data_IF_203710903845
#
_entry.id   IF_203710903845
#
_cell.length_a   1.000
_cell.length_b   1.000
_cell.length_c   1.000
_cell.angle_alpha   90.00
_cell.angle_beta   90.00
_cell.angle_gamma   90.00
#
_symmetry.space_group_name_H-M   'P 1'
#
loop_
_entity.id
_entity.type
_entity.pdbx_description
1 polymer ?
#
# COMPACT_ATOMS: atom_id res chain seq x y z
N UNK A 1 -44.08 21.41 -1.30
CA UNK A 1 -43.64 21.44 0.52
C UNK A 1 -44.20 20.26 1.04
N UNK A 2 -42.98 19.28 1.67
CA UNK A 2 -41.38 19.80 2.10
C UNK A 2 -40.73 18.10 1.94
N UNK A 3 -39.86 17.81 1.05
CA UNK A 3 -39.00 16.59 1.24
C UNK A 3 -38.55 16.16 2.61
N UNK A 4 -38.30 15.74 3.63
CA UNK A 4 -37.44 15.43 4.72
C UNK A 4 -36.51 14.40 4.57
N UNK A 5 -35.05 14.95 3.81
CA UNK A 5 -34.04 14.10 3.70
C UNK A 5 -33.23 13.92 5.34
N UNK A 6 -33.93 12.65 5.66
CA UNK A 6 -33.27 12.43 7.06
C UNK A 6 -31.43 11.85 6.74
N UNK A 7 -30.58 12.61 7.95
CA UNK A 7 -29.64 12.57 7.88
C UNK A 7 -28.72 11.18 8.03
N UNK A 8 -27.81 10.93 7.43
CA UNK A 8 -26.95 9.65 7.41
C UNK A 8 -25.64 10.62 8.39
N UNK A 9 -25.46 10.28 9.44
CA UNK A 9 -24.86 10.02 10.66
C UNK A 9 -23.61 9.09 9.87
N UNK A 10 -22.53 9.82 9.52
CA UNK A 10 -20.81 9.17 9.32
C UNK A 10 -20.09 8.59 10.13
N UNK A 11 -20.47 7.33 10.86
CA UNK A 11 -19.57 7.17 11.70
C UNK A 11 -18.16 6.84 10.95
N UNK A 12 -16.99 6.66 11.27
CA UNK A 12 -15.85 6.43 10.96
C UNK A 12 -15.80 5.57 9.75
N UNK A 13 -15.41 5.87 7.98
CA UNK A 13 -15.40 5.21 7.11
C UNK A 13 -14.45 4.25 7.02
N UNK A 14 -14.61 3.53 6.17
CA UNK A 14 -13.84 2.31 6.15
C UNK A 14 -14.43 1.70 4.42
N UNK A 15 -13.35 1.93 3.63
CA UNK A 15 -13.27 2.05 2.03
C UNK A 15 -13.11 0.53 2.04
N UNK A 16 -13.94 -0.15 1.65
CA UNK A 16 -14.69 -1.44 0.82
C UNK A 16 -14.23 -1.57 -0.53
N UNK A 17 -13.54 -2.56 -1.18
CA UNK A 17 -13.04 -2.51 -2.25
C UNK A 17 -13.67 -3.99 -2.89
N UNK A 18 -14.10 -4.51 -4.07
CA UNK A 18 -14.56 -5.89 -4.31
C UNK A 18 -13.65 -6.61 -4.44
N UNK A 19 -13.66 -7.96 -4.70
CA UNK A 19 -12.71 -9.10 -5.23
C UNK A 19 -12.08 -8.68 -6.52
N UNK A 20 -12.60 -7.75 -7.65
CA UNK A 20 -12.19 -7.44 -8.71
C UNK A 20 -11.02 -5.86 -8.37
N UNK A 21 -11.54 -5.39 -7.18
CA UNK A 21 -10.82 -4.32 -7.58
C UNK A 21 -11.54 -2.81 -6.91
N UNK A 22 -13.27 -2.85 -7.31
CA UNK A 22 -13.81 -1.90 -8.21
C UNK A 22 -14.56 -1.28 -6.21
N UNK A 23 -14.27 -0.07 -6.62
CA UNK A 23 -14.97 0.59 -5.19
C UNK A 23 -16.30 0.57 -4.79
N UNK A 24 -16.67 -0.23 -3.67
CA UNK A 24 -17.45 -0.10 -3.05
C UNK A 24 -18.82 1.00 -2.81
N UNK A 25 -19.43 1.10 -3.09
CA UNK A 25 -20.81 2.70 -3.17
C UNK A 25 -20.97 2.32 -1.62
N UNK A 26 -21.23 1.20 -0.91
CA UNK A 26 -21.52 1.05 0.68
C UNK A 26 -20.84 0.14 1.24
N UNK A 27 -21.47 0.00 2.39
CA UNK A 27 -20.36 -1.36 3.21
C UNK A 27 -20.51 -2.11 2.70
N UNK A 28 -19.57 -3.46 2.77
CA UNK A 28 -19.55 -4.83 2.44
C UNK A 28 -20.63 -5.40 3.76
N UNK A 29 -21.88 -5.76 3.05
CA UNK A 29 -22.66 -6.47 3.60
C UNK A 29 -23.37 -7.75 3.17
N UNK A 30 -23.46 -9.12 4.62
CA UNK A 30 -24.02 -10.19 4.47
C UNK A 30 -25.13 -9.53 3.43
N UNK A 31 -25.22 -11.16 2.13
CA UNK A 31 -26.49 -11.75 1.73
C UNK A 31 -26.01 -12.84 0.92
N UNK A 32 -27.60 -13.36 1.25
CA UNK A 32 -27.38 -15.15 1.49
C UNK A 32 -26.55 -15.46 1.66
N UNK A 33 -25.71 -15.30 3.04
CA UNK A 33 -24.25 -15.81 3.40
C UNK A 33 -23.27 -15.71 2.75
N UNK A 34 -23.29 -14.85 1.65
CA UNK A 34 -22.24 -14.07 1.28
C UNK A 34 -21.73 -12.45 1.09
N UNK A 35 -20.79 -12.18 1.68
CA UNK A 35 -20.44 -10.71 1.55
C UNK A 35 -20.53 -9.67 0.44
N UNK A 36 -21.08 -9.00 -0.02
CA UNK A 36 -21.22 -8.46 -1.11
C UNK A 36 -21.71 -6.58 -0.71
N UNK A 37 -21.30 -5.74 -1.75
CA UNK A 37 -21.54 -4.20 -1.84
C UNK A 37 -21.93 -4.26 -3.34
N UNK A 38 -22.59 -2.86 -3.49
CA UNK A 38 -23.10 -2.42 -4.53
C UNK A 38 -21.82 -1.68 -5.42
N UNK A 39 -21.79 -1.78 -6.60
CA UNK A 39 -20.91 -1.03 -7.36
C UNK A 39 -21.39 -0.47 -8.63
N UNK A 40 -20.86 0.15 -9.25
CA UNK A 40 -21.45 1.32 -10.33
C UNK A 40 -20.44 0.96 -11.27
N UNK A 41 -20.87 0.36 -12.86
CA UNK A 41 -19.96 0.07 -13.75
C UNK A 41 -19.45 1.52 -14.74
N UNK A 42 -18.94 1.39 -15.61
CA UNK A 42 -18.43 2.29 -16.19
C UNK A 42 -19.44 3.14 -17.23
N UNK A 43 -20.75 2.40 -17.62
CA UNK A 43 -21.80 2.15 -18.25
C UNK A 43 -23.18 2.86 -17.23
N UNK A 44 -22.36 2.80 -15.58
CA UNK A 44 -23.77 3.46 -15.38
C UNK A 44 -24.02 2.46 -14.34
N UNK A 45 -24.27 1.07 -14.93
CA UNK A 45 -25.28 0.11 -14.19
C UNK A 45 -24.80 -0.50 -12.63
N UNK A 46 -25.88 -0.50 -11.84
CA UNK A 46 -25.71 -1.20 -10.49
C UNK A 46 -25.46 -2.43 -10.64
N UNK A 47 -24.06 -3.08 -10.04
CA UNK A 47 -24.13 -4.22 -10.38
C UNK A 47 -23.73 -4.78 -8.65
N UNK A 48 -23.94 -6.14 -8.15
CA UNK A 48 -23.71 -6.48 -6.54
C UNK A 48 -22.71 -7.63 -6.98
N UNK A 49 -21.21 -6.99 -6.30
CA UNK A 49 -19.92 -8.01 -6.02
C UNK A 49 -19.58 -8.21 -5.04
N UNK A 50 -18.59 -9.14 -4.66
CA UNK A 50 -17.78 -9.99 -3.74
C UNK A 50 -17.18 -9.39 -2.87
N UNK A 51 -17.37 -8.80 -2.07
CA UNK A 51 -16.30 -7.92 -0.83
C UNK A 51 -15.89 -8.93 0.56
N UNK A 52 -15.11 -8.65 0.66
CA UNK A 52 -14.40 -8.35 2.43
C UNK A 52 -15.70 -7.53 3.78
N UNK A 53 -15.56 -8.36 4.35
CA UNK A 53 -16.62 -7.41 5.92
C UNK A 53 -15.47 -7.26 6.68
N UNK A 54 -13.81 -7.08 6.73
CA UNK A 54 -12.96 -7.14 7.38
C UNK A 54 -11.47 -7.37 6.13
N UNK A 55 -10.48 -6.65 6.88
CA UNK A 55 -9.10 -6.98 6.03
C UNK A 55 -8.70 -8.64 6.13
N UNK A 56 -8.07 -8.97 5.19
CA UNK A 56 -7.72 -10.62 5.58
C UNK A 56 -8.81 -11.60 5.38
N UNK A 57 -9.92 -11.32 5.31
CA UNK A 57 -10.98 -12.11 5.23
C UNK A 57 -11.84 -12.28 3.89
N UNK A 58 -12.13 -13.68 3.81
CA UNK A 58 -12.70 -13.63 2.14
C UNK A 58 -14.28 -13.26 2.22
N UNK A 59 -15.13 -13.30 1.12
CA UNK A 59 -16.28 -13.10 0.59
C UNK A 59 -17.61 -14.28 1.80
N UNK A 60 -17.21 -14.90 2.38
CA UNK A 60 -18.09 -15.93 3.07
C UNK A 60 -17.60 -15.24 5.00
N UNK A 61 -16.28 -14.14 4.78
CA UNK A 61 -16.03 -13.93 6.13
C UNK A 61 -15.15 -15.21 6.99
N UNK A 62 -14.61 -15.74 6.12
CA UNK A 62 -13.58 -16.85 6.63
C UNK A 62 -12.12 -16.57 6.48
N UNK A 63 -11.36 -16.48 7.42
CA UNK A 63 -9.85 -16.15 7.81
C UNK A 63 -8.97 -16.72 6.13
N UNK A 64 -8.32 -15.50 5.84
CA UNK A 64 -8.03 -16.02 4.83
C UNK A 64 -6.33 -16.40 5.82
N UNK A 65 -5.33 -17.71 5.04
CA UNK A 65 -3.61 -17.85 5.57
C UNK A 65 -2.82 -16.84 5.64
N UNK A 66 -2.28 -16.71 6.46
CA UNK A 66 -1.29 -15.81 6.91
C UNK A 66 0.01 -15.72 5.52
N UNK A 67 0.12 -16.88 4.96
CA UNK A 67 0.92 -17.25 4.10
C UNK A 67 -0.08 -16.87 2.22
N UNK A 68 -1.29 -16.72 2.57
CA UNK A 68 -1.93 -16.39 1.51
C UNK A 68 -3.19 -15.55 1.55
N UNK A 69 -2.51 -14.06 1.97
CA UNK A 69 -3.61 -13.06 2.17
C UNK A 69 -4.79 -12.83 1.65
N UNK A 70 -5.36 -11.21 1.28
CA UNK A 70 -6.20 -11.22 0.22
C UNK A 70 -4.85 -10.28 -0.65
N UNK A 71 -5.47 -10.90 -1.86
CA UNK A 71 -4.75 -10.59 -2.85
C UNK A 71 -5.04 -10.98 -4.06
N UNK A 72 -4.27 -10.40 -5.10
CA UNK A 72 -4.62 -11.04 -6.76
C UNK A 72 -4.09 -12.05 -7.07
N UNK A 73 -2.47 -12.89 -6.88
CA UNK A 73 -1.72 -13.38 -6.73
C UNK A 73 -1.48 -13.96 -8.62
N UNK A 74 -1.37 -13.25 -9.62
CA UNK A 74 -1.35 -13.45 -10.79
C UNK A 74 -2.85 -12.88 -11.81
N UNK A 75 -4.11 -12.95 -10.64
CA UNK A 75 -5.43 -13.48 -11.24
C UNK A 75 -5.85 -11.93 -11.43
N UNK A 76 -7.21 -11.61 -12.19
CA UNK A 76 -7.51 -10.24 -12.52
C UNK A 76 -8.24 -9.94 -10.90
N UNK A 77 -8.89 -11.10 -10.18
CA UNK A 77 -9.36 -10.91 -9.21
C UNK A 77 -8.53 -11.35 -8.08
N UNK A 78 -9.04 -10.62 -6.74
CA UNK A 78 -8.30 -10.78 -5.54
C UNK A 78 -9.34 -12.09 -4.86
N UNK A 79 -7.90 -12.90 -4.21
CA UNK A 79 -8.61 -14.04 -3.54
C UNK A 79 -7.23 -14.84 -2.41
N UNK A 80 -7.79 -15.94 -1.91
CA UNK A 80 -6.82 -16.35 -0.82
C UNK A 80 -7.41 -17.39 -0.32
N UNK A 81 -5.94 -18.14 0.15
CA UNK A 81 -6.29 -20.19 0.70
C UNK A 81 -6.57 -19.31 2.41
N UNK A 82 -8.21 -20.31 2.34
CA UNK A 82 -8.63 -20.58 3.89
C UNK A 82 -7.79 -21.50 4.56
N UNK A 83 -7.80 -23.06 3.80
CA UNK A 83 -6.32 -23.68 4.66
C UNK A 83 -6.13 -24.59 3.26
N UNK A 84 -5.37 -25.72 3.19
CA UNK A 84 -4.31 -26.63 1.71
C UNK A 84 -5.80 -26.73 0.66
N UNK A 85 -7.01 -27.43 1.15
CA UNK A 85 -7.89 -27.29 -0.04
C UNK A 85 -8.61 -26.86 -0.52
N UNK A 86 -8.82 -25.25 -0.23
CA UNK A 86 -9.84 -24.67 -0.65
C UNK A 86 -9.58 -22.65 0.03
N UNK A 87 -9.60 -21.97 -1.46
CA UNK A 87 -9.81 -20.78 -1.26
C UNK A 87 -10.73 -19.98 -1.68
N UNK A 88 -11.07 -18.51 -1.23
CA UNK A 88 -12.28 -17.59 -1.19
C UNK A 88 -11.86 -16.44 -2.30
N UNK A 89 -12.64 -16.15 -2.70
CA UNK A 89 -12.42 -14.41 -3.05
C UNK A 89 -12.87 -13.48 -1.89
N UNK A 90 -11.70 -12.22 -2.58
CA UNK A 90 -11.38 -11.42 -1.04
C UNK A 90 -11.39 -9.98 -1.38
N UNK A 91 -12.41 -8.93 -0.78
CA UNK A 91 -11.75 -7.73 -1.32
C UNK A 91 -11.06 -7.01 -0.10
N UNK A 92 -10.34 -5.58 -0.38
CA UNK A 92 -9.92 -5.24 0.29
C UNK A 92 -9.96 -4.27 1.58
N UNK A 93 -10.06 -4.26 2.30
CA UNK A 93 -10.23 -3.13 3.44
C UNK A 93 -9.40 -2.08 4.03
N UNK A 94 -10.23 -0.63 3.64
CA UNK A 94 -8.89 0.10 4.41
C UNK A 94 -9.92 1.34 5.17
N UNK A 95 -9.05 1.70 6.01
CA UNK A 95 -9.90 2.64 7.31
C UNK A 95 -9.61 3.98 6.48
N UNK A 96 -10.98 4.65 6.48
CA UNK A 96 -11.03 6.42 5.97
C UNK A 96 -10.37 6.83 7.06
N UNK A 97 -9.09 7.46 6.88
CA UNK A 97 -8.69 8.53 8.27
C UNK A 97 -9.95 10.06 7.99
N UNK A 98 -10.75 10.16 8.63
CA UNK A 98 -11.20 11.73 9.02
C UNK A 98 -10.19 12.32 9.08
N UNK A 99 -9.96 13.58 7.90
CA UNK A 99 -9.41 14.71 8.37
C UNK A 99 -10.12 15.56 9.57
N UNK A 100 -9.64 15.73 10.75
CA UNK A 100 -9.99 16.51 11.85
C UNK A 100 -9.62 17.62 11.23
N UNK A 101 -11.07 18.21 10.56
CA UNK A 101 -10.86 20.05 10.35
C UNK A 101 -10.13 20.71 11.55
N UNK A 102 -8.95 21.42 11.54
CA UNK A 102 -8.55 22.96 11.89
C UNK A 102 -8.78 23.73 11.25
N UNK A 103 -9.95 24.31 11.00
CA UNK A 103 -9.61 25.60 10.21
C UNK A 103 -8.71 26.90 10.71
N UNK A 104 -8.51 27.34 9.65
CA UNK A 104 -8.72 29.53 9.43
C UNK A 104 -8.00 29.58 8.54
N UNK A 105 -8.18 29.85 7.24
CA UNK A 105 -7.77 30.84 5.91
C UNK A 105 -7.11 31.75 6.41
N UNK A 106 -5.51 32.10 6.29
CA UNK A 106 -5.52 33.52 5.97
C UNK A 106 -4.30 33.01 4.62
N UNK A 107 -4.40 33.96 3.24
CA UNK A 107 -3.76 34.03 1.85
C UNK A 107 -2.64 34.90 2.27
N UNK A 108 -1.31 34.34 2.17
CA UNK A 108 -0.19 34.89 2.20
C UNK A 108 1.19 34.30 1.36
N UNK A 109 0.89 34.78 0.26
CA UNK A 109 2.34 34.86 -0.76
C UNK A 109 3.50 34.30 -0.22
N UNK A 110 4.38 33.55 -0.03
CA UNK A 110 5.72 33.68 0.13
C UNK A 110 6.22 32.63 -0.41
N UNK A 111 7.52 32.71 -1.25
CA UNK A 111 8.35 31.61 -2.20
C UNK A 111 9.89 31.26 -0.66
N UNK A 112 8.84 30.06 -0.18
CA UNK A 112 9.82 29.40 0.10
C UNK A 112 9.85 27.61 0.29
N UNK A 113 10.66 27.50 -0.17
CA UNK A 113 10.68 25.70 -0.36
C UNK A 113 10.10 25.35 0.27
N UNK A 114 8.91 24.70 0.36
CA UNK A 114 7.96 23.56 0.92
C UNK A 114 8.64 21.98 1.62
N UNK A 115 9.35 22.39 2.38
CA UNK A 115 9.61 21.01 2.91
C UNK A 115 8.45 20.34 3.26
N UNK A 116 8.08 19.47 2.09
CA UNK A 116 6.91 19.10 2.30
C UNK A 116 6.80 17.87 3.10
N UNK A 117 5.78 18.04 4.14
CA UNK A 117 5.37 17.42 5.62
C UNK A 117 5.60 15.17 4.90
N UNK A 118 6.08 14.71 5.36
CA UNK A 118 5.97 13.22 4.46
C UNK A 118 4.21 13.13 5.46
N UNK A 119 3.93 12.36 4.25
CA UNK A 119 2.43 11.93 4.60
C UNK A 119 2.20 10.72 5.75
N UNK A 120 1.72 10.23 6.55
CA UNK A 120 1.44 9.25 7.56
C UNK A 120 0.87 8.06 6.50
N UNK A 121 1.41 6.92 5.91
CA UNK A 121 0.10 5.94 5.37
C UNK A 121 -0.10 5.34 6.20
N UNK A 122 0.45 5.01 7.39
CA UNK A 122 0.27 3.80 8.44
C UNK A 122 0.58 3.85 9.74
N UNK A 123 0.27 3.20 10.40
CA UNK A 123 0.98 3.13 11.87
C UNK A 123 0.79 1.70 12.61
N UNK A 124 1.54 0.77 12.58
CA UNK A 124 0.94 -0.64 12.91
C UNK A 124 1.56 -0.64 14.29
N UNK A 125 0.58 -1.17 15.48
CA UNK A 125 1.04 -0.66 16.95
C UNK A 125 0.79 -2.64 17.25
N UNK A 126 1.85 -2.92 17.49
CA UNK A 126 2.39 -4.45 18.32
C UNK A 126 2.17 -3.93 19.57
N UNK A 127 1.52 -3.90 20.57
CA UNK A 127 0.87 -3.86 21.74
C UNK A 127 2.05 -5.19 22.32
N UNK A 128 1.24 -6.39 22.27
CA UNK A 128 2.61 -7.79 22.82
C UNK A 128 4.02 -7.22 23.15
N UNK A 129 4.73 -6.77 22.01
CA UNK A 129 6.24 -6.42 21.88
C UNK A 129 6.26 -4.73 22.22
N UNK A 130 5.56 -4.04 22.73
CA UNK A 130 5.58 -2.31 22.74
C UNK A 130 6.16 -1.85 21.87
N UNK A 131 6.12 -2.74 20.33
CA UNK A 131 6.55 -1.78 18.94
C UNK A 131 5.18 -1.09 18.40
N UNK A 132 6.04 0.55 17.75
CA UNK A 132 5.07 0.80 16.89
C UNK A 132 5.74 1.17 15.77
N UNK A 133 5.59 0.51 14.71
CA UNK A 133 5.99 1.03 13.38
C UNK A 133 5.17 1.95 12.41
N UNK A 134 5.75 2.87 12.41
CA UNK A 134 5.13 4.12 11.01
C UNK A 134 5.85 3.98 9.96
N UNK A 135 4.95 3.88 8.72
CA UNK A 135 4.96 4.24 6.95
C UNK A 135 4.53 5.69 6.90
N UNK A 136 5.60 6.03 6.38
CA UNK A 136 5.69 7.80 5.97
C UNK A 136 5.51 7.82 4.83
N UNK A 137 4.89 8.86 3.86
CA UNK A 137 5.61 9.07 1.91
C UNK A 137 6.26 10.39 1.61
N UNK A 138 7.33 10.52 1.50
CA UNK A 138 7.47 11.59 0.98
C UNK A 138 7.54 12.07 -0.57
N UNK A 139 6.42 12.23 -1.54
CA UNK A 139 6.37 12.47 -2.82
C UNK A 139 7.58 13.28 -3.69
N UNK A 140 7.92 12.19 -4.14
CA UNK A 140 9.01 12.51 -5.25
C UNK A 140 8.79 12.34 -6.63
N UNK A 141 7.95 12.95 -7.38
CA UNK A 141 8.00 12.82 -8.97
C UNK A 141 8.63 12.86 -9.81
N UNK A 142 9.90 13.53 -9.70
CA UNK A 142 11.06 14.01 -10.24
C UNK A 142 12.34 12.80 -10.52
N UNK A 143 11.81 12.23 -9.83
CA UNK A 143 12.93 11.11 -8.91
C UNK A 143 12.49 9.48 -9.29
N UNK A 144 11.28 9.80 -8.89
CA UNK A 144 10.39 7.94 -9.44
C UNK A 144 9.29 8.15 -10.55
N UNK A 145 9.77 7.66 -11.70
CA UNK A 145 8.91 7.49 -12.82
C UNK A 145 8.13 6.64 -12.28
N UNK A 146 6.73 6.76 -13.29
CA UNK A 146 5.51 6.20 -12.95
C UNK A 146 5.49 4.59 -14.04
N UNK A 147 5.66 3.90 -13.04
CA UNK A 147 6.32 2.14 -13.58
C UNK A 147 5.05 1.45 -13.94
N UNK A 148 3.60 2.18 -13.91
CA UNK A 148 2.27 0.96 -14.21
C UNK A 148 2.71 0.04 -15.32
N UNK A 149 3.32 0.15 -16.26
CA UNK A 149 3.44 -0.77 -17.48
C UNK A 149 4.59 -2.10 -17.02
N UNK A 150 5.28 -2.05 -15.83
CA UNK A 150 6.02 -3.16 -15.59
C UNK A 150 5.52 -3.93 -14.05
N UNK A 151 3.87 -2.92 -13.74
CA UNK A 151 3.17 -3.23 -12.40
C UNK A 151 3.31 -5.01 -12.24
N UNK A 152 3.13 -5.64 -13.37
CA UNK A 152 3.61 -7.10 -12.31
C UNK A 152 4.61 -7.44 -12.41
N UNK A 153 5.65 -7.32 -13.28
CA UNK A 153 6.90 -7.53 -12.97
C UNK A 153 7.29 -7.03 -11.39
N UNK A 154 6.67 -5.90 -11.41
CA UNK A 154 7.07 -5.31 -10.05
C UNK A 154 6.77 -5.57 -8.89
N UNK A 155 5.33 -6.28 -8.69
CA UNK A 155 4.76 -6.83 -7.86
C UNK A 155 5.24 -8.42 -7.40
N UNK A 156 6.00 -9.22 -8.80
CA UNK A 156 6.41 -10.35 -8.28
C UNK A 156 7.91 -10.43 -7.95
N UNK A 157 8.67 -9.41 -8.52
CA UNK A 157 9.68 -8.85 -7.89
C UNK A 157 10.10 -8.35 -6.64
N UNK A 158 8.47 -7.72 -6.13
CA UNK A 158 8.54 -7.36 -4.65
C UNK A 158 8.35 -8.97 -3.84
N UNK A 159 7.67 -9.56 -3.84
CA UNK A 159 7.32 -10.85 -3.49
C UNK A 159 7.96 -11.91 -3.57
N UNK A 160 9.51 -11.80 -4.09
CA UNK A 160 10.37 -12.55 -3.89
C UNK A 160 11.66 -11.90 -2.59
N UNK A 161 11.08 -10.86 -2.63
CA UNK A 161 11.98 -10.15 -1.51
C UNK A 161 12.31 -10.85 -0.09
N UNK A 162 13.20 -11.08 0.42
CA UNK A 162 13.56 -11.30 1.79
C UNK A 162 14.83 -11.08 2.05
N UNK A 163 14.88 -10.74 3.21
CA UNK A 163 15.79 -9.52 4.18
C UNK A 163 17.14 -10.24 4.45
N UNK A 164 17.28 -11.42 4.10
CA UNK A 164 18.79 -11.87 3.38
C UNK A 164 19.40 -10.87 2.57
N UNK A 165 18.79 -10.60 1.73
CA UNK A 165 19.36 -9.59 0.64
C UNK A 165 19.95 -8.12 1.45
N UNK A 166 19.82 -7.79 2.33
CA UNK A 166 20.09 -6.95 3.19
C UNK A 166 21.43 -7.06 3.19
N UNK A 167 22.21 -5.92 2.96
CA UNK A 167 23.80 -5.78 2.75
C UNK A 167 24.59 -4.96 3.25
N UNK A 168 25.43 -3.92 4.01
CA UNK A 168 25.53 -2.86 4.47
C UNK A 168 26.44 -2.23 3.19
N UNK A 169 26.42 -2.48 2.33
CA UNK A 169 26.93 -1.90 1.20
C UNK A 169 26.35 -1.53 -0.15
N UNK A 170 26.72 -0.86 -1.05
CA UNK A 170 25.48 -0.17 -2.08
C UNK A 170 25.78 -1.59 -2.99
N UNK A 171 24.90 -2.41 -3.55
CA UNK A 171 24.99 -3.27 -4.23
C UNK A 171 24.04 -3.47 -4.98
N UNK A 172 23.84 -3.29 -6.41
CA UNK A 172 22.67 -3.94 -7.76
C UNK A 172 22.53 -5.06 -8.04
N UNK A 173 21.79 -5.39 -8.46
CA UNK A 173 20.48 -6.79 -8.58
C UNK A 173 20.47 -7.79 -7.44
N UNK A 174 20.20 -7.31 -6.33
CA UNK A 174 19.74 -8.18 -5.46
C UNK A 174 18.60 -9.06 -5.57
N UNK A 175 18.11 -8.39 -6.61
CA UNK A 175 17.14 -9.46 -6.88
C UNK A 175 16.83 -8.77 -8.31
N UNK A 176 16.65 -9.99 -9.40
CA UNK A 176 16.35 -9.15 -10.90
C UNK A 176 15.40 -9.77 -11.43
N UNK A 177 15.12 -9.12 -12.65
CA UNK A 177 13.59 -9.92 -13.54
C UNK A 177 14.21 -9.41 -14.86
N UNK A 178 13.31 -9.30 -15.89
CA UNK A 178 13.36 -9.03 -17.34
C UNK A 178 13.69 -7.79 -16.77
N UNK A 179 12.73 -6.97 -16.56
CA UNK A 179 12.54 -5.17 -16.64
C UNK A 179 13.24 -4.69 -15.74
N UNK A 180 13.00 -5.45 -14.49
CA UNK A 180 13.00 -4.92 -12.81
C UNK A 180 14.41 -4.83 -12.54
N UNK A 181 15.27 -4.61 -11.89
CA UNK A 181 15.58 -4.97 -10.24
C UNK A 181 15.64 -3.78 -9.06
N UNK A 182 15.79 -4.90 -8.00
CA UNK A 182 15.98 -4.15 -6.70
C UNK A 182 17.57 -4.15 -6.31
N UNK A 183 18.00 -2.51 -6.15
CA UNK A 183 19.21 -2.46 -6.09
C UNK A 183 19.38 -1.77 -4.21
N UNK A 184 20.16 -1.96 -3.75
CA UNK A 184 20.96 -1.17 -2.37
C UNK A 184 22.04 -0.47 -3.00
N UNK A 185 21.14 0.92 -2.74
CA UNK A 185 21.76 2.52 -3.09
C UNK A 185 23.28 2.69 -1.40
N UNK A 186 22.89 1.89 -0.57
CA UNK A 186 23.61 2.46 0.09
C UNK A 186 23.05 2.61 1.96
N UNK A 187 23.48 2.61 2.79
CA UNK A 187 23.22 3.38 4.41
C UNK A 187 23.17 4.39 4.27
N UNK A 188 22.09 4.94 4.91
CA UNK A 188 21.78 6.58 5.48
C UNK A 188 21.67 5.88 7.02
N UNK A 189 21.89 7.60 7.93
CA UNK A 189 22.28 7.72 9.22
C UNK A 189 21.44 8.73 9.11
N UNK A 190 20.36 8.73 10.21
CA UNK A 190 18.87 9.37 10.98
C UNK A 190 19.20 9.38 12.05
N UNK A 191 18.67 10.15 12.72
CA UNK A 191 18.74 9.98 14.45
C UNK A 191 19.39 9.44 14.68
N UNK A 192 21.11 8.89 14.54
CA UNK A 192 21.94 8.09 14.82
C UNK A 192 21.35 6.47 14.85
N UNK A 193 20.84 6.41 13.91
CA UNK A 193 19.66 5.08 13.58
C UNK A 193 20.24 4.58 11.87
N UNK A 194 20.51 3.36 11.70
CA UNK A 194 20.93 3.30 10.36
C UNK A 194 19.39 2.63 9.37
N UNK A 195 19.75 2.95 8.76
CA UNK A 195 18.60 2.91 7.47
C UNK A 195 19.14 2.16 6.18
N UNK A 196 18.35 1.47 5.85
CA UNK A 196 19.08 0.98 4.16
C UNK A 196 18.21 1.69 3.21
N UNK A 197 18.40 2.14 2.10
CA UNK A 197 18.17 2.91 1.53
C UNK A 197 18.06 1.77 -0.33
N UNK A 198 16.85 1.28 -0.67
CA UNK A 198 16.35 0.25 -1.52
C UNK A 198 15.57 0.92 -2.74
N UNK A 199 15.94 0.62 -3.78
CA UNK A 199 15.64 1.13 -5.12
C UNK A 199 14.85 -0.31 -5.66
N UNK A 200 13.66 0.19 -6.61
CA UNK A 200 13.42 -0.66 -7.75
C UNK A 200 13.97 0.10 -8.94
N UNK A 201 14.46 -0.66 -9.87
CA UNK A 201 15.28 0.41 -10.87
C UNK A 201 14.78 -0.27 -12.59
N UNK A 202 14.69 -0.07 -13.60
CA UNK A 202 14.10 -0.45 -14.94
C UNK A 202 15.72 -0.73 -15.20
N UNK A 203 16.03 -2.10 -16.10
CA UNK A 203 16.74 -2.94 -16.55
C UNK A 203 17.06 -1.98 -17.88
N UNK A 204 17.32 -0.45 -17.68
CA UNK A 204 17.54 0.01 -19.27
C UNK A 204 19.10 1.21 -19.02
N UNK A 205 19.55 1.39 -19.61
CA UNK A 205 21.22 1.94 -19.59
C UNK A 205 20.11 3.68 -19.16
N UNK A 206 20.27 4.19 -18.16
CA UNK A 206 20.07 5.47 -18.19
C UNK A 206 20.76 6.48 -18.76
N UNK A 207 19.62 7.34 -19.84
CA UNK A 207 20.19 8.89 -20.18
C UNK A 207 20.09 9.98 -19.06
N UNK A 208 21.38 10.87 -19.78
CA UNK A 208 21.61 11.63 -18.45
C UNK A 208 20.32 12.64 -18.48
N UNK A 209 20.14 12.75 -17.05
CA UNK A 209 18.81 13.72 -16.23
C UNK A 209 17.55 13.12 -16.28
N UNK A 210 17.49 11.53 -16.78
CA UNK A 210 16.30 10.62 -16.70
C UNK A 210 16.75 9.74 -14.98
N UNK A 211 15.35 9.52 -14.76
CA UNK A 211 15.31 8.29 -13.51
C UNK A 211 14.99 7.62 -14.58
N UNK A 212 15.60 6.29 -13.66
CA UNK A 212 15.45 4.79 -13.72
C UNK A 212 14.33 4.35 -12.65
N UNK A 213 14.21 4.92 -11.82
CA UNK A 213 13.45 4.21 -10.19
C UNK A 213 12.07 4.47 -10.40
N UNK A 214 11.46 3.03 -9.94
CA UNK A 214 9.63 2.98 -10.21
C UNK A 214 9.82 3.06 -8.46
N UNK A 215 10.52 3.16 -7.50
CA UNK A 215 10.32 2.75 -6.30
C UNK A 215 11.41 2.72 -5.20
N UNK A 216 10.93 3.51 -4.33
CA UNK A 216 12.34 3.32 -2.94
C UNK A 216 11.56 3.31 -2.06
N UNK A 217 12.33 2.47 -1.05
CA UNK A 217 12.01 2.45 0.75
C UNK A 217 13.36 3.06 1.06
N UNK A 218 13.13 3.30 2.62
CA UNK A 218 14.12 3.88 3.32
C UNK A 218 13.92 3.24 4.78
N UNK A 219 14.11 1.71 4.64
CA UNK A 219 14.29 1.01 6.21
C UNK A 219 15.07 0.85 7.09
N UNK A 220 15.24 0.56 8.20
CA UNK A 220 15.27 0.37 9.70
C UNK A 220 16.14 -1.10 9.67
N UNK A 221 17.11 -1.60 10.37
CA UNK A 221 17.27 -2.78 10.73
C UNK A 221 16.16 -3.60 11.44
N UNK A 222 15.92 -5.10 11.71
CA UNK A 222 15.17 -5.89 12.05
C UNK A 222 14.51 -5.54 11.24
N UNK A 223 13.31 -5.12 10.23
CA UNK A 223 11.94 -5.07 9.90
C UNK A 223 11.70 -6.02 9.34
N UNK A 224 10.52 -6.63 9.32
CA UNK A 224 9.65 -8.00 9.21
C UNK A 224 9.22 -7.77 7.73
N UNK A 225 10.11 -8.44 6.63
CA UNK A 225 9.99 -8.83 5.29
C UNK A 225 8.59 -8.20 5.26
N UNK A 226 7.52 -8.73 5.33
CA UNK A 226 6.05 -8.14 5.41
C UNK A 226 6.04 -6.65 5.12
N UNK A 227 6.58 -5.74 6.06
CA UNK A 227 6.85 -4.52 5.92
C UNK A 227 7.93 -3.93 5.03
N UNK A 228 8.77 -4.71 4.41
CA UNK A 228 9.50 -3.93 3.28
C UNK A 228 8.45 -4.01 1.82
N UNK A 229 7.74 -5.98 1.71
CA UNK A 229 7.17 -5.51 0.27
C UNK A 229 5.88 -4.34 0.62
N UNK A 230 5.51 -4.44 1.72
CA UNK A 230 4.37 -3.04 2.02
C UNK A 230 5.07 -2.09 1.55
N UNK A 231 6.26 -1.65 1.75
CA UNK A 231 6.29 -0.64 1.90
C UNK A 231 6.90 -0.18 0.25
N UNK A 232 7.40 -1.09 -0.90
CA UNK A 232 7.69 -0.88 -1.84
C UNK A 232 6.53 -0.81 -2.81
N UNK A 233 5.29 -1.62 -2.34
CA UNK A 233 3.97 -1.41 -3.23
C UNK A 233 3.44 0.08 -2.93
N UNK A 234 3.58 0.59 -1.73
CA UNK A 234 3.04 1.91 -1.29
C UNK A 234 4.17 3.09 -1.88
N UNK A 235 5.39 2.58 -2.31
CA UNK A 235 6.58 3.73 -2.96
C UNK A 235 6.01 3.26 -4.48
N UNK A 236 5.60 2.73 -5.26
CA UNK A 236 5.89 2.21 -6.48
C UNK A 236 4.06 2.86 -6.78
N UNK A 237 3.02 2.73 -5.99
CA UNK A 237 1.80 2.94 -6.29
C UNK A 237 1.62 4.72 -6.31
N UNK A 238 2.49 5.34 -5.23
CA UNK A 238 2.00 6.42 -4.91
C UNK A 238 3.81 7.43 -5.68
N UNK A 239 4.57 6.62 -6.06
CA UNK A 239 5.68 7.52 -6.44
C UNK A 239 6.09 8.56 -5.84
N UNK A 240 6.24 7.61 -4.50
CA UNK A 240 6.79 8.39 -3.37
C UNK A 240 7.71 7.74 -3.04
N UNK A 241 8.81 8.16 -1.96
CA UNK A 241 9.72 7.68 -1.27
C UNK A 241 9.16 7.62 -0.11
N UNK A 242 9.25 6.03 0.27
CA UNK A 242 8.57 5.33 1.60
C UNK A 242 9.50 5.61 2.66
N UNK A 243 9.29 6.10 4.03
CA UNK A 243 10.09 5.62 5.19
C UNK A 243 9.44 4.68 6.01
N UNK A 244 9.97 3.62 7.03
CA UNK A 244 9.70 3.37 7.94
C UNK A 244 10.52 3.42 9.01
N UNK A 245 10.16 3.85 10.37
CA UNK A 245 10.24 4.48 11.70
C UNK A 245 9.75 3.42 12.35
N UNK A 246 10.38 3.01 13.44
CA UNK A 246 10.15 1.74 14.25
C UNK A 246 10.55 2.07 15.85
N UNK A 247 9.69 2.71 16.85
CA UNK A 247 9.61 3.34 18.01
C UNK A 247 9.39 1.85 19.01
N UNK A 248 10.34 1.78 20.16
CA UNK A 248 9.69 0.88 21.11
C UNK A 248 9.16 1.73 22.48
N UNK A 249 8.42 1.19 23.33
CA UNK A 249 7.68 2.15 24.12
C UNK A 249 7.42 1.30 25.48
#
# INVERSE_FOLDING_TARGET
ETHEYSQCTNTAGTTFLTHLGTLCIEDCKPDGGEYKCKTIDKDGRSQNMFCSPQENMDYWGRQCRADSMCGKYGEDYCWCRINIFSWGYCGLVKADKKLIDSGEGTHITSRHRNRRVPEVIDTVDDKGNHIKTTFTAEAAPDEIIDGKQWRNDAENLINSWENLHLVDQARSNLIKSGNLRIDMQGIIKRNNQRYYNLQIQVNVQRKKGESTTVAQIIIPDEIPERYVRRAFLESFNRRARVFIDVSRY
#
